data_IF_408716227213
#
_entry.id   IF_408716227213
#
_cell.length_a   1.000
_cell.length_b   1.000
_cell.length_c   1.000
_cell.angle_alpha   90.00
_cell.angle_beta   90.00
_cell.angle_gamma   90.00
#
_symmetry.space_group_name_H-M   'P 1'
#
loop_
_entity.id
_entity.type
_entity.pdbx_description
1 polymer ?
#
# COMPACT_ATOMS: atom_id res chain seq x y z
N UNK A 1 9.70 -13.82 -9.71
CA UNK A 1 9.09 -12.81 -11.04
C UNK A 1 8.37 -11.71 -10.38
N UNK A 2 7.08 -11.88 -9.74
CA UNK A 2 6.39 -10.38 -9.79
C UNK A 2 7.07 -9.16 -8.45
N UNK A 3 7.87 -9.99 -7.64
CA UNK A 3 8.67 -8.77 -7.09
C UNK A 3 9.46 -7.70 -7.97
N UNK A 4 10.02 -8.33 -8.80
CA UNK A 4 10.37 -8.07 -10.06
C UNK A 4 10.39 -6.76 -10.71
N UNK A 5 8.83 -7.50 -11.29
CA UNK A 5 7.72 -6.33 -12.12
C UNK A 5 7.23 -5.28 -11.19
N UNK A 6 6.72 -5.55 -10.08
CA UNK A 6 6.17 -4.45 -9.15
C UNK A 6 6.59 -5.18 -7.51
N UNK A 7 7.13 -3.87 -6.66
CA UNK A 7 7.89 -4.26 -5.71
C UNK A 7 7.12 -4.81 -4.69
N UNK A 8 5.75 -4.04 -4.55
CA UNK A 8 4.77 -4.57 -3.80
C UNK A 8 4.53 -5.91 -3.09
N UNK A 9 4.66 -6.69 -4.60
CA UNK A 9 4.18 -8.71 -4.09
C UNK A 9 5.36 -8.96 -2.76
N UNK A 10 6.73 -7.78 -2.06
CA UNK A 10 7.54 -8.86 -1.46
C UNK A 10 6.75 -8.44 0.12
N UNK A 11 5.88 -7.67 0.08
CA UNK A 11 5.01 -7.58 1.42
C UNK A 11 3.97 -8.69 1.78
N UNK A 12 3.85 -9.53 0.74
CA UNK A 12 3.62 -11.25 0.86
C UNK A 12 4.46 -12.07 1.71
N UNK A 13 5.10 -11.75 1.51
CA UNK A 13 6.16 -12.30 2.48
C UNK A 13 5.83 -12.31 3.96
N UNK A 14 5.28 -10.77 4.43
CA UNK A 14 5.30 -10.68 5.81
C UNK A 14 3.89 -11.76 6.62
N UNK A 15 3.09 -11.76 5.71
CA UNK A 15 1.82 -12.67 5.52
C UNK A 15 2.16 -14.11 5.82
N UNK A 16 2.96 -14.55 5.17
CA UNK A 16 3.68 -15.60 5.14
C UNK A 16 4.19 -16.25 6.38
N UNK A 17 4.98 -14.78 6.54
CA UNK A 17 5.61 -15.39 7.90
C UNK A 17 5.09 -15.54 9.44
N UNK A 18 3.99 -14.23 9.23
CA UNK A 18 2.87 -14.24 10.21
C UNK A 18 2.13 -15.67 10.30
N UNK A 19 1.83 -16.44 9.39
CA UNK A 19 0.72 -17.55 9.24
C UNK A 19 2.04 -18.99 9.72
N UNK A 20 3.41 -18.79 9.35
CA UNK A 20 4.18 -19.41 9.42
C UNK A 20 4.84 -19.04 10.82
N UNK A 21 5.09 -18.90 11.51
CA UNK A 21 5.18 -18.51 12.76
C UNK A 21 3.78 -19.45 13.65
N UNK A 22 2.84 -18.78 13.33
CA UNK A 22 1.48 -19.38 14.17
C UNK A 22 1.24 -20.79 13.51
N UNK A 23 1.65 -21.11 12.56
CA UNK A 23 1.55 -23.09 12.47
C UNK A 23 2.94 -23.75 12.42
N UNK A 24 3.98 -23.23 12.97
CA UNK A 24 5.69 -24.01 13.10
C UNK A 24 5.46 -24.65 11.77
N UNK A 25 5.67 -24.22 10.73
CA UNK A 25 5.90 -24.44 9.33
C UNK A 25 7.44 -23.64 8.70
N UNK A 26 8.25 -23.90 9.21
CA UNK A 26 9.74 -23.73 8.88
C UNK A 26 10.07 -23.64 7.53
N UNK A 27 9.99 -24.82 7.43
CA UNK A 27 10.87 -25.56 6.42
C UNK A 27 10.67 -24.89 4.46
N UNK A 28 9.05 -24.87 4.74
CA UNK A 28 8.50 -24.64 3.84
C UNK A 28 8.57 -22.44 3.47
N UNK A 29 8.39 -22.41 4.93
CA UNK A 29 8.88 -20.70 4.62
C UNK A 29 10.37 -20.67 4.10
N UNK A 30 11.11 -21.29 4.84
CA UNK A 30 12.84 -21.03 4.20
C UNK A 30 12.73 -21.52 2.35
N UNK A 31 12.49 -22.17 1.98
CA UNK A 31 12.23 -22.45 0.70
C UNK A 31 11.40 -21.38 -0.12
N UNK A 32 10.38 -20.83 0.73
CA UNK A 32 9.50 -19.92 -0.05
C UNK A 32 10.79 -18.27 0.01
N UNK A 33 11.23 -18.20 0.94
CA UNK A 33 12.15 -16.86 1.15
C UNK A 33 13.33 -17.48 -0.33
N UNK A 34 13.86 -18.43 0.06
CA UNK A 34 15.21 -18.46 -0.88
C UNK A 34 15.11 -18.62 -2.40
N UNK A 35 13.78 -19.50 -2.72
CA UNK A 35 13.23 -19.10 -4.10
C UNK A 35 13.03 -17.92 -4.44
N UNK A 36 12.09 -16.81 -3.69
CA UNK A 36 12.01 -15.57 -3.79
C UNK A 36 13.35 -14.76 -4.26
N UNK A 37 14.29 -14.79 -3.12
CA UNK A 37 15.38 -14.14 -3.23
C UNK A 37 16.19 -14.89 -4.05
N UNK A 38 16.26 -16.00 -4.42
CA UNK A 38 17.46 -16.60 -5.89
C UNK A 38 16.39 -16.05 -7.09
N UNK A 39 15.26 -15.75 -7.60
CA UNK A 39 14.41 -15.15 -8.56
C UNK A 39 14.56 -14.35 -8.94
N UNK A 40 14.63 -13.25 -7.54
CA UNK A 40 14.96 -11.90 -7.68
C UNK A 40 16.50 -11.78 -7.99
N UNK A 41 17.53 -12.14 -7.22
CA UNK A 41 18.37 -12.29 -7.28
C UNK A 41 18.97 -12.22 -9.08
N UNK A 42 18.43 -13.44 -9.71
CA UNK A 42 18.61 -13.83 -10.40
C UNK A 42 18.07 -12.92 -11.97
N UNK A 43 17.10 -12.25 -11.68
CA UNK A 43 16.23 -11.28 -12.00
C UNK A 43 17.23 -9.88 -12.71
N UNK A 44 17.79 -9.26 -11.10
CA UNK A 44 18.60 -7.97 -10.54
C UNK A 44 19.43 -8.12 -11.12
N UNK A 45 20.66 -8.56 -10.67
CA UNK A 45 21.84 -9.12 -10.88
C UNK A 45 22.47 -8.45 -12.25
N UNK A 46 21.82 -8.73 -13.48
CA UNK A 46 22.51 -9.07 -14.46
C UNK A 46 22.71 -7.25 -14.80
N UNK A 47 21.17 -6.47 -14.81
CA UNK A 47 20.56 -5.16 -14.97
C UNK A 47 21.75 -4.52 -13.74
N UNK A 48 21.71 -4.89 -12.33
CA UNK A 48 22.75 -4.04 -11.75
C UNK A 48 24.14 -4.16 -12.08
N UNK A 49 25.14 -5.20 -12.78
CA UNK A 49 26.11 -5.13 -12.74
C UNK A 49 25.73 -4.30 -14.19
N UNK A 50 25.37 -4.49 -15.62
CA UNK A 50 25.06 -3.46 -16.39
C UNK A 50 25.38 -2.53 -16.37
N UNK A 51 24.63 -1.54 -15.46
CA UNK A 51 24.26 -0.20 -15.02
C UNK A 51 23.59 -0.20 -13.70
N UNK A 52 24.52 -0.15 -12.67
CA UNK A 52 24.46 -0.23 -11.33
C UNK A 52 23.68 1.56 -10.82
N UNK A 53 23.74 2.74 -11.46
CA UNK A 53 23.18 3.84 -11.18
C UNK A 53 21.59 3.66 -11.77
N UNK A 54 21.20 3.20 -13.04
CA UNK A 54 19.95 3.32 -13.61
C UNK A 54 19.16 2.14 -13.26
N UNK A 55 19.85 0.91 -12.28
CA UNK A 55 19.46 -0.15 -11.20
C UNK A 55 19.31 0.84 -10.22
N UNK A 56 20.00 1.16 -9.38
CA UNK A 56 19.73 1.97 -8.29
C UNK A 56 18.74 3.25 -7.92
N UNK A 57 18.51 3.62 -9.24
CA UNK A 57 17.15 4.83 -9.88
C UNK A 57 16.26 4.93 -8.53
N UNK A 58 15.75 3.78 -9.16
CA UNK A 58 14.14 3.12 -8.80
C UNK A 58 14.28 3.76 -7.13
N UNK A 59 14.94 2.76 -6.73
CA UNK A 59 15.25 2.84 -5.19
C UNK A 59 15.74 4.31 -4.57
N UNK A 60 16.33 5.01 -5.08
CA UNK A 60 16.79 6.58 -4.82
C UNK A 60 15.89 7.13 -5.00
N UNK A 61 15.04 7.17 -6.20
CA UNK A 61 13.72 8.26 -6.79
C UNK A 61 12.73 7.90 -5.64
N UNK A 62 12.34 6.60 -5.33
CA UNK A 62 11.06 6.56 -4.33
C UNK A 62 11.75 6.98 -3.09
N UNK A 63 13.14 7.04 -2.64
CA UNK A 63 13.10 7.28 -1.25
C UNK A 63 13.22 8.99 -1.05
N UNK A 64 13.57 9.92 -2.28
CA UNK A 64 13.59 10.79 -2.35
C UNK A 64 12.36 12.30 -2.29
N UNK A 65 11.59 11.08 -3.12
CA UNK A 65 9.75 11.16 -3.68
C UNK A 65 9.28 11.95 -1.82
N UNK A 66 8.65 13.27 -2.21
CA UNK A 66 8.06 13.75 -0.97
C UNK A 66 6.40 13.58 -1.00
N UNK A 67 5.64 13.74 0.00
CA UNK A 67 4.30 13.96 -0.29
C UNK A 67 3.56 13.49 -1.62
N UNK A 68 2.95 13.14 -1.63
CA UNK A 68 2.06 12.66 -3.47
C UNK A 68 0.57 12.21 -3.18
N UNK A 69 -0.15 13.00 -4.14
CA UNK A 69 -1.36 12.79 -4.46
C UNK A 69 -2.28 11.58 -3.62
N UNK A 70 -3.23 11.31 -3.25
CA UNK A 70 -3.41 10.48 -2.74
C UNK A 70 -3.38 9.57 -1.13
N UNK A 71 -2.43 10.54 -0.80
CA UNK A 71 -1.77 10.02 0.51
C UNK A 71 -2.90 10.69 1.71
N UNK A 72 -2.73 10.06 3.10
CA UNK A 72 -3.20 11.00 4.09
C UNK A 72 -2.36 12.74 4.31
N UNK A 73 -1.40 12.26 4.07
CA UNK A 73 0.26 13.36 4.63
C UNK A 73 -0.18 14.25 3.60
N UNK A 74 -0.59 14.17 2.49
CA UNK A 74 -0.81 15.42 1.38
C UNK A 74 -2.26 15.85 2.01
N UNK A 75 -3.15 15.56 2.29
CA UNK A 75 -4.47 15.59 2.12
C UNK A 75 -4.40 16.45 3.44
N UNK A 76 -3.78 16.04 4.21
CA UNK A 76 -3.95 16.65 5.88
C UNK A 76 -2.78 18.11 5.65
N UNK A 77 -1.73 17.78 4.75
CA UNK A 77 -0.93 19.31 4.35
C UNK A 77 -1.97 20.49 3.51
N UNK A 78 -2.84 20.26 2.68
CA UNK A 78 -3.45 21.03 1.82
C UNK A 78 -4.80 21.53 2.73
N UNK A 79 -4.68 21.24 3.88
CA UNK A 79 -5.50 21.25 5.09
C UNK A 79 -4.87 22.61 6.00
N UNK A 80 -3.92 22.57 5.95
CA UNK A 80 -3.07 23.33 6.95
C UNK A 80 -2.12 23.18 7.81
N UNK A 81 -1.88 21.28 8.10
CA UNK A 81 -1.46 20.78 8.76
C UNK A 81 -0.10 20.81 8.93
N UNK A 82 1.33 21.38 9.35
CA UNK A 82 2.73 21.12 9.07
C UNK A 82 3.18 20.26 8.15
N UNK A 83 3.63 20.54 7.26
CA UNK A 83 4.43 19.93 6.05
C UNK A 83 5.54 19.29 7.07
N UNK A 84 5.39 17.64 6.72
CA UNK A 84 6.62 16.66 7.01
C UNK A 84 7.77 16.45 5.64
N UNK A 85 8.83 16.60 6.33
CA UNK A 85 9.95 16.83 5.35
C UNK A 85 9.91 15.59 5.12
N UNK A 86 10.94 15.62 4.04
CA UNK A 86 10.87 14.28 3.07
C UNK A 86 11.60 13.28 3.65
N UNK A 87 12.82 13.61 4.02
CA UNK A 87 13.65 12.50 4.88
C UNK A 87 12.89 12.42 6.58
N UNK A 88 12.09 12.96 7.27
CA UNK A 88 11.51 12.76 8.05
C UNK A 88 10.01 11.38 7.62
N UNK A 89 9.91 12.17 6.74
CA UNK A 89 8.38 11.43 6.04
C UNK A 89 8.87 9.87 6.13
N UNK A 90 9.68 9.47 5.55
CA UNK A 90 10.38 8.59 5.35
C UNK A 90 10.42 7.71 6.55
N UNK A 91 10.78 7.75 7.51
CA UNK A 91 11.13 7.01 8.76
C UNK A 91 10.00 7.43 9.68
N UNK A 92 8.64 8.33 9.14
CA UNK A 92 7.16 8.33 10.02
C UNK A 92 6.76 7.41 9.21
N UNK A 93 6.29 7.31 7.94
CA UNK A 93 5.40 6.44 6.64
C UNK A 93 6.13 4.63 7.36
N UNK A 94 7.84 4.69 7.13
CA UNK A 94 7.87 3.45 7.95
C UNK A 94 7.57 2.87 8.89
N UNK A 95 7.74 3.82 9.94
CA UNK A 95 7.25 3.80 11.26
C UNK A 95 5.66 3.28 12.03
N UNK A 96 5.31 3.66 10.45
CA UNK A 96 3.79 3.93 10.64
C UNK A 96 3.02 2.49 9.77
N UNK A 97 3.49 2.34 9.18
CA UNK A 97 3.64 0.45 8.24
C UNK A 97 4.58 -0.02 8.97
N UNK A 98 5.42 -0.04 9.85
CA UNK A 98 5.93 -1.07 10.83
C UNK A 98 5.06 -1.48 11.91
N UNK A 99 4.14 -0.65 12.64
CA UNK A 99 3.67 -0.58 13.76
C UNK A 99 2.36 -1.01 13.54
N UNK A 100 1.40 -0.47 12.20
CA UNK A 100 -0.07 -1.44 11.82
C UNK A 100 0.97 -3.03 11.15
N UNK A 101 1.97 -3.20 10.71
CA UNK A 101 1.99 -4.35 10.42
C UNK A 101 2.46 -5.46 11.86
N UNK A 102 3.12 -4.66 12.74
CA UNK A 102 3.17 -5.42 14.07
C UNK A 102 1.72 -5.91 14.72
N UNK A 103 1.00 -4.81 14.26
CA UNK A 103 -0.65 -4.79 14.84
C UNK A 103 -0.96 -5.92 14.05
N UNK A 104 -0.96 -6.28 13.02
CA UNK A 104 -1.91 -7.30 12.43
C UNK A 104 -0.97 -8.92 12.56
N UNK A 105 0.14 -8.89 12.94
CA UNK A 105 1.06 -9.65 13.44
C UNK A 105 0.04 -10.56 15.13
N UNK A 106 0.36 -9.28 15.64
CA UNK A 106 -0.33 -9.74 17.07
C UNK A 106 -1.68 -10.00 17.03
N UNK A 107 -2.49 -9.86 16.13
CA UNK A 107 -4.00 -10.06 15.95
C UNK A 107 -4.01 -11.15 15.71
N UNK A 108 -3.26 -11.46 14.37
CA UNK A 108 -3.46 -12.72 13.90
C UNK A 108 -2.74 -14.01 14.40
N UNK A 109 -1.78 -13.69 15.88
CA UNK A 109 -1.73 -14.94 16.45
C UNK A 109 -1.94 -14.94 17.70
N UNK A 110 -2.75 -14.10 18.06
CA UNK A 110 -3.73 -13.76 19.54
C UNK A 110 -5.23 -14.61 18.74
N UNK A 111 -5.64 -13.98 17.41
CA UNK A 111 -7.20 -14.70 17.32
C UNK A 111 -7.45 -16.52 17.67
N UNK A 112 -8.61 -16.79 18.30
CA UNK A 112 -9.00 -17.90 18.19
C UNK A 112 -8.50 -18.74 17.23
N UNK A 113 -9.36 -18.28 16.29
CA UNK A 113 -9.42 -18.67 14.65
C UNK A 113 -8.25 -18.46 14.40
N UNK A 114 -7.57 -19.30 12.74
CA UNK A 114 -6.50 -19.25 12.38
C UNK A 114 -7.15 -18.27 11.15
N UNK A 115 -6.39 -16.91 10.85
CA UNK A 115 -7.12 -15.91 9.24
C UNK A 115 -6.78 -16.84 8.52
N UNK A 116 -6.87 -16.62 7.20
CA UNK A 116 -7.05 -16.68 6.09
C UNK A 116 -5.99 -16.16 5.46
N UNK A 117 -4.78 -16.97 4.49
CA UNK A 117 -4.02 -15.72 4.30
C UNK A 117 -4.34 -14.79 3.47
N UNK A 118 -5.55 -14.64 2.49
CA UNK A 118 -5.61 -13.53 2.04
C UNK A 118 -5.87 -12.42 2.76
N UNK A 119 -6.46 -12.93 4.27
CA UNK A 119 -7.56 -12.04 5.19
C UNK A 119 -5.85 -11.48 5.62
N UNK A 120 -4.87 -11.40 5.75
CA UNK A 120 -2.87 -11.32 6.24
C UNK A 120 -2.90 -10.70 5.47
N UNK A 121 -2.72 -10.97 4.01
CA UNK A 121 -2.37 -10.18 2.90
C UNK A 121 -2.95 -8.83 2.38
N UNK A 122 -4.27 -8.82 2.90
CA UNK A 122 -5.42 -7.73 2.63
C UNK A 122 -4.78 -6.71 3.44
N UNK A 123 -4.92 -7.34 4.60
CA UNK A 123 -4.73 -6.10 5.55
C UNK A 123 -2.92 -5.52 5.66
N UNK A 124 -2.25 -6.47 5.49
CA UNK A 124 -0.61 -6.13 5.47
C UNK A 124 -0.26 -5.27 3.96
N UNK A 125 -0.76 -5.23 3.03
CA UNK A 125 -1.24 -4.39 1.67
C UNK A 125 -1.75 -3.14 2.03
N UNK A 126 -2.84 -3.08 2.58
CA UNK A 126 -3.49 -2.17 3.02
C UNK A 126 -3.09 -1.09 3.58
N UNK A 127 -2.30 -1.78 4.97
CA UNK A 127 -1.34 -0.78 5.99
C UNK A 127 -0.75 0.10 5.60
N UNK A 128 0.06 -0.66 3.85
CA UNK A 128 1.23 -0.42 3.66
C UNK A 128 1.14 0.66 2.38
N UNK A 129 -0.42 0.55 1.89
CA UNK A 129 -0.73 1.64 1.01
C UNK A 129 -1.39 3.07 1.98
N UNK A 130 -1.83 2.60 2.57
CA UNK A 130 -2.40 3.55 4.05
C UNK A 130 -1.68 4.21 4.42
N UNK A 131 -0.30 3.86 4.61
CA UNK A 131 0.61 4.74 5.43
C UNK A 131 1.95 5.39 4.71
N UNK A 132 1.68 4.79 3.21
CA UNK A 132 2.54 5.55 2.25
C UNK A 132 2.31 6.89 1.65
N UNK A 133 3.70 7.47 0.91
CA UNK A 133 3.63 8.91 0.57
C UNK A 133 3.13 9.23 -0.26
N UNK A 134 2.59 8.44 -0.97
CA UNK A 134 1.80 8.04 -2.37
C UNK A 134 0.38 7.16 -1.81
N UNK A 135 -0.49 7.73 -2.47
CA UNK A 135 -1.90 6.12 -2.85
C UNK A 135 -2.23 6.50 -3.99
N UNK A 136 -1.92 6.17 -4.81
CA UNK A 136 -2.38 6.06 -6.77
C UNK A 136 -3.76 5.29 -6.75
N UNK A 137 -4.85 6.13 -7.49
CA UNK A 137 -5.97 5.16 -7.94
C UNK A 137 -5.51 3.75 -7.98
N UNK A 138 -4.64 3.53 -8.85
CA UNK A 138 -4.08 2.51 -9.46
C UNK A 138 -3.64 1.12 -8.11
N UNK A 139 -3.74 1.61 -6.65
CA UNK A 139 -3.14 0.76 -6.07
C UNK A 139 -4.55 -0.01 -5.34
N UNK A 140 -5.59 0.40 -5.63
CA UNK A 140 -6.98 -0.42 -5.39
C UNK A 140 -6.60 -1.61 -6.02
N UNK A 141 -6.50 -1.82 -7.37
CA UNK A 141 -6.22 -3.07 -8.04
C UNK A 141 -5.07 -4.13 -7.23
N UNK A 142 -4.61 -3.70 -6.32
CA UNK A 142 -3.46 -4.76 -5.63
C UNK A 142 -4.68 -5.23 -4.59
N UNK A 143 -5.25 -4.74 -4.47
CA UNK A 143 -6.20 -5.05 -3.11
C UNK A 143 -7.61 -5.47 -3.36
N UNK A 144 -8.02 -5.28 -4.56
CA UNK A 144 -9.11 -5.65 -4.86
C UNK A 144 -9.41 -7.51 -5.52
N UNK A 145 -8.44 -8.30 -5.91
CA UNK A 145 -8.01 -9.99 -5.66
C UNK A 145 -8.56 -10.27 -4.04
N UNK A 146 -7.46 -9.65 -3.36
CA UNK A 146 -7.15 -9.83 -1.88
C UNK A 146 -8.22 -9.69 -0.81
N UNK A 147 -9.06 -8.54 -1.03
CA UNK A 147 -10.11 -8.10 -0.82
C UNK A 147 -11.26 -9.39 -0.75
N UNK A 148 -11.51 -9.80 -2.50
CA UNK A 148 -12.81 -10.93 -2.75
C UNK A 148 -12.46 -11.86 -2.01
N UNK A 149 -11.09 -12.32 -1.70
CA UNK A 149 -10.30 -13.86 -1.38
C UNK A 149 -10.70 -13.40 0.63
N UNK A 150 -10.56 -12.36 0.69
CA UNK A 150 -10.49 -11.99 2.07
C UNK A 150 -11.93 -11.86 2.60
N UNK A 151 -12.97 -11.30 1.79
CA UNK A 151 -14.09 -10.91 2.50
C UNK A 151 -15.08 -11.09 1.53
N UNK A 152 -15.52 -12.16 1.05
CA UNK A 152 -16.64 -12.15 -0.02
C UNK A 152 -17.94 -11.59 0.46
N UNK A 153 -18.11 -10.27 1.00
CA UNK A 153 -19.72 -10.02 1.16
C UNK A 153 -19.30 -8.58 0.42
N UNK A 154 -20.53 -8.99 -1.19
CA UNK A 154 -21.00 -7.61 -1.70
C UNK A 154 -21.36 -6.06 -0.96
N UNK A 155 -21.96 -6.28 0.26
CA UNK A 155 -22.04 -5.00 0.98
C UNK A 155 -20.86 -4.28 1.09
N UNK A 156 -20.03 -4.84 1.83
CA UNK A 156 -18.62 -4.80 2.00
C UNK A 156 -17.76 -4.08 1.28
N UNK A 157 -18.02 -5.13 -0.01
CA UNK A 157 -16.94 -4.26 -1.18
C UNK A 157 -17.41 -3.45 -1.62
N UNK A 158 -19.05 -3.26 -1.65
CA UNK A 158 -19.01 -1.94 -2.60
C UNK A 158 -19.19 -0.36 -1.78
N UNK A 159 -19.38 -0.73 -0.37
CA UNK A 159 -19.25 0.67 0.45
C UNK A 159 -17.35 0.89 0.27
N UNK A 160 -16.37 -0.26 0.16
CA UNK A 160 -14.95 0.18 -0.16
C UNK A 160 -14.90 0.79 -1.25
N UNK A 161 -15.56 0.21 -2.05
CA UNK A 161 -15.68 0.37 -3.93
C UNK A 161 -15.96 1.74 -4.11
N UNK A 162 -17.43 2.41 -3.73
CA UNK A 162 -17.24 3.83 -3.51
C UNK A 162 -16.82 4.38 -3.38
N UNK A 163 -16.06 4.38 -1.85
CA UNK A 163 -14.91 5.21 -1.73
C UNK A 163 -13.98 5.11 -2.62
N UNK A 164 -13.31 4.15 -3.44
CA UNK A 164 -12.46 4.66 -4.01
C UNK A 164 -12.81 4.90 -5.57
N UNK A 165 -13.76 4.79 -5.75
CA UNK A 165 -15.01 5.29 -7.51
C UNK A 165 -14.91 6.88 -7.00
N UNK A 166 -15.32 7.52 -6.13
CA UNK A 166 -15.33 8.71 -5.35
C UNK A 166 -14.16 9.73 -5.39
N UNK A 167 -12.77 8.80 -4.77
CA UNK A 167 -11.38 9.09 -4.99
C UNK A 167 -10.89 9.29 -6.31
N UNK A 168 -11.20 8.21 -7.25
CA UNK A 168 -10.96 7.99 -8.82
C UNK A 168 -11.43 9.61 -9.65
N UNK A 169 -12.61 9.94 -8.88
CA UNK A 169 -13.18 10.94 -9.58
C UNK A 169 -12.55 12.10 -9.44
N UNK A 170 -12.32 12.46 -8.09
CA UNK A 170 -11.60 13.79 -7.79
C UNK A 170 -10.38 13.73 -8.09
N UNK A 171 -9.77 13.11 -8.14
CA UNK A 171 -8.35 13.29 -8.41
C UNK A 171 -8.09 13.75 -9.87
N UNK A 172 -9.24 12.81 -10.35
CA UNK A 172 -8.66 13.36 -12.13
C UNK A 172 -9.26 14.64 -12.39
N UNK A 173 -10.66 14.86 -11.76
CA UNK A 173 -10.96 16.53 -11.80
C UNK A 173 -10.06 17.28 -11.35
N UNK A 174 -9.32 17.10 -9.80
CA UNK A 174 -8.47 17.93 -9.29
C UNK A 174 -7.10 18.09 -10.11
N UNK A 175 -6.84 17.15 -10.80
CA UNK A 175 -5.56 17.08 -11.93
C UNK A 175 -5.66 18.28 -12.85
N UNK A 176 -6.77 17.93 -13.37
CA UNK A 176 -7.33 19.02 -14.83
C UNK A 176 -6.56 20.98 -14.78
N UNK A 177 -6.76 21.25 -13.27
CA UNK A 177 -6.25 22.25 -13.27
C UNK A 177 -4.89 22.42 -13.16
N UNK A 178 -4.34 21.10 -12.80
CA UNK A 178 -2.85 21.36 -13.38
C UNK A 178 -2.37 21.53 -14.79
N UNK A 179 -3.29 20.47 -15.73
CA UNK A 179 -2.74 20.47 -16.97
C UNK A 179 -3.90 21.44 -18.24
N UNK A 180 -4.49 21.92 -17.23
CA UNK A 180 -5.34 23.00 -18.38
C UNK A 180 -5.47 24.35 -17.83
N UNK A 181 -5.15 25.41 -18.30
CA UNK A 181 -5.18 26.85 -18.26
C UNK A 181 -6.47 26.96 -18.49
N UNK A 182 -7.03 27.87 -16.93
CA UNK A 182 -9.17 28.11 -16.33
C UNK A 182 -9.58 27.32 -16.96
N UNK A 183 -9.58 25.98 -16.37
CA UNK A 183 -9.95 24.29 -15.87
C UNK A 183 -10.80 24.95 -14.80
N UNK A 184 -11.92 24.64 -14.70
CA UNK A 184 -12.89 24.57 -13.58
C UNK A 184 -12.53 23.46 -13.00
N UNK A 185 -11.48 23.01 -12.33
CA UNK A 185 -10.70 22.00 -11.37
C UNK A 185 -11.29 21.67 -10.31
N UNK A 186 -11.39 20.53 -9.74
CA UNK A 186 -11.82 20.29 -8.20
C UNK A 186 -10.86 20.90 -7.26
N UNK A 187 -11.82 21.92 -5.37
CA UNK A 187 -10.92 23.08 -5.41
C UNK A 187 -9.61 21.57 -4.07
N UNK A 188 -8.71 22.17 -4.08
CA UNK A 188 -8.01 21.35 -2.84
C UNK A 188 -8.81 20.93 -1.52
N UNK A 189 -9.24 21.57 -0.93
CA UNK A 189 -9.93 21.46 0.22
C UNK A 189 -11.38 19.98 -0.19
N UNK A 190 -11.97 19.91 -1.34
CA UNK A 190 -13.09 18.60 -1.80
C UNK A 190 -12.17 17.92 -2.41
N UNK A 191 -10.91 17.49 -2.68
CA UNK A 191 -9.79 16.75 -2.76
C UNK A 191 -9.67 15.79 -1.57
N UNK A 192 -9.22 16.95 -0.85
CA UNK A 192 -8.75 16.30 0.42
C UNK A 192 -10.01 15.82 1.03
N UNK A 193 -10.94 16.30 0.89
CA UNK A 193 -12.49 15.21 2.07
C UNK A 193 -12.28 14.05 1.20
N UNK A 194 -12.10 14.28 -0.17
CA UNK A 194 -11.92 12.75 -1.23
C UNK A 194 -11.07 12.06 -0.90
N UNK A 195 -10.17 12.31 -0.55
CA UNK A 195 -9.15 11.28 0.10
C UNK A 195 -9.17 10.98 1.21
N UNK A 196 -9.65 11.52 2.10
CA UNK A 196 -10.11 10.99 3.50
C UNK A 196 -11.43 9.70 3.01
N UNK A 197 -12.40 10.55 2.77
CA UNK A 197 -13.23 9.42 2.32
C UNK A 197 -12.78 7.58 1.74
N UNK A 198 -11.95 7.98 0.68
CA UNK A 198 -11.09 6.74 0.19
C UNK A 198 -10.50 5.85 1.40
N UNK A 199 -9.69 6.79 2.54
CA UNK A 199 -8.80 6.08 3.55
C UNK A 199 -10.12 5.39 4.11
N UNK A 200 -11.18 6.22 4.78
CA UNK A 200 -12.34 5.70 5.66
C UNK A 200 -12.79 4.31 5.22
N UNK A 201 -13.33 4.14 3.87
CA UNK A 201 -13.96 3.30 3.03
C UNK A 201 -12.79 2.09 3.27
N UNK A 202 -11.16 2.38 2.76
CA UNK A 202 -10.33 1.05 3.26
C UNK A 202 -10.11 0.70 4.40
N UNK A 203 -10.13 1.89 5.34
CA UNK A 203 -10.08 1.07 7.19
C UNK A 203 -11.30 0.47 7.79
N UNK A 204 -12.83 0.88 6.86
CA UNK A 204 -13.79 0.14 7.17
C UNK A 204 -13.77 -1.51 6.89
N UNK A 205 -12.88 -1.45 5.62
CA UNK A 205 -13.00 -2.53 4.79
C UNK A 205 -12.24 -3.66 5.72
N UNK A 206 -10.78 -3.19 6.35
CA UNK A 206 -10.18 -3.78 6.75
C UNK A 206 -10.53 -4.13 8.28
N UNK A 207 -11.30 -3.34 8.72
CA UNK A 207 -12.42 -3.56 10.34
C UNK A 207 -13.33 -4.72 9.53
N UNK A 208 -13.65 -5.46 8.65
CA UNK A 208 -14.79 -6.39 8.09
C UNK A 208 -14.01 -7.70 7.95
N UNK A 209 -12.42 -7.51 7.76
CA UNK A 209 -11.73 -8.58 6.56
C UNK A 209 -11.61 -9.26 8.28
#
# INVERSE_FOLDING_TARGET
MAIAAKFYPVLLLGAFAILALRTAKWRPSFVLLGATAGTWALVNIPFAIANTEGWWYFYSFNSDRGVDFGSIWYAASVLGAPAVPADALNTVATGTFLLGFVAIAVLSLSTKRRPRLAQVAFLVIAVFVLSGKVYSPQYVLWLVPLAAMARPKWRDFLIWQLGQVIYFGAIWWHLVGYDVEDAKALGVELYAVATFVHVAATVYFMVMV
#
